data_IF_485543614149
#
_entry.id   IF_485543614149
#
_cell.length_a   1.000
_cell.length_b   1.000
_cell.length_c   1.000
_cell.angle_alpha   90.00
_cell.angle_beta   90.00
_cell.angle_gamma   90.00
#
_symmetry.space_group_name_H-M   'P 1'
#
loop_
_entity.id
_entity.type
_entity.pdbx_description
1 polymer ?
#
# COMPACT_ATOMS: atom_id res chain seq x y z
N UNK A 1 -2.75 12.63 6.59
CA UNK A 1 -3.75 13.04 5.97
C UNK A 1 -4.90 12.22 6.31
N UNK A 2 -5.15 11.05 5.55
CA UNK A 2 -5.83 9.68 6.26
C UNK A 2 -6.33 9.99 6.91
N UNK A 3 -5.65 9.87 8.12
CA UNK A 3 -5.97 9.57 9.74
C UNK A 3 -6.99 11.35 10.63
N UNK A 4 -6.26 12.47 10.12
CA UNK A 4 -6.68 13.32 10.63
C UNK A 4 -8.00 13.50 9.76
N UNK A 5 -7.85 13.29 8.54
CA UNK A 5 -9.68 13.73 7.69
C UNK A 5 -10.47 12.57 8.07
N UNK A 6 -9.99 11.04 8.99
CA UNK A 6 -11.11 10.43 9.09
C UNK A 6 -11.27 10.45 10.79
N UNK A 7 -10.64 11.19 11.50
CA UNK A 7 -11.10 11.45 12.30
C UNK A 7 -12.15 12.84 12.71
N UNK A 8 -11.82 13.50 11.37
CA UNK A 8 -12.73 14.88 10.89
C UNK A 8 -14.40 14.32 10.92
N UNK A 9 -14.21 13.39 10.03
CA UNK A 9 -15.56 12.88 9.34
C UNK A 9 -16.48 12.07 10.20
N UNK A 10 -15.35 11.07 11.09
CA UNK A 10 -16.14 10.41 11.84
C UNK A 10 -17.27 11.02 12.72
N UNK A 11 -18.50 10.67 13.02
CA UNK A 11 -18.83 8.78 12.66
C UNK A 11 -19.92 8.78 11.23
N UNK A 12 -19.82 10.01 10.63
CA UNK A 12 -20.90 10.02 9.60
C UNK A 12 -19.62 9.31 8.10
N UNK A 13 -18.63 9.84 8.33
CA UNK A 13 -17.83 9.23 6.89
C UNK A 13 -16.81 8.94 7.05
N UNK A 14 -16.21 7.10 6.44
CA UNK A 14 -15.00 6.58 6.91
C UNK A 14 -13.81 6.97 5.61
N UNK A 15 -12.77 7.49 6.11
CA UNK A 15 -12.24 7.86 5.12
C UNK A 15 -10.87 6.77 5.25
N UNK A 16 -10.01 6.27 4.18
CA UNK A 16 -8.98 4.89 3.89
C UNK A 16 -8.28 5.73 2.62
N UNK A 17 -7.28 5.13 2.95
CA UNK A 17 -6.20 5.59 1.45
C UNK A 17 -5.67 3.85 1.41
N UNK A 18 -5.63 4.07 -0.63
CA UNK A 18 -4.40 3.24 -0.80
C UNK A 18 -3.05 3.60 -1.35
N UNK A 19 -2.22 2.98 -1.32
CA UNK A 19 -0.87 3.44 -1.84
C UNK A 19 -0.27 2.62 -2.87
N UNK A 20 -0.45 2.93 -4.02
CA UNK A 20 -0.11 1.98 -5.08
C UNK A 20 1.49 1.70 -5.22
N UNK A 21 2.13 0.67 -5.93
CA UNK A 21 3.07 0.41 -6.37
C UNK A 21 3.35 1.06 -7.88
N UNK A 22 3.98 0.18 -8.61
CA UNK A 22 4.36 0.20 -10.02
C UNK A 22 3.30 -0.81 -10.43
N UNK A 23 2.09 0.29 -11.49
CA UNK A 23 0.79 -0.60 -11.62
C UNK A 23 0.53 -0.40 -13.23
N UNK A 24 1.22 1.07 -13.57
CA UNK A 24 0.52 1.48 -15.02
C UNK A 24 1.82 2.18 -15.63
N UNK A 25 2.48 1.79 -16.82
CA UNK A 25 3.11 2.46 -17.56
C UNK A 25 3.05 3.52 -17.71
N UNK A 26 4.20 4.47 -17.25
CA UNK A 26 3.69 6.15 -17.54
C UNK A 26 4.12 6.75 -19.09
N UNK A 27 3.50 7.31 -19.58
CA UNK A 27 3.69 7.29 -21.36
C UNK A 27 5.54 7.72 -21.28
N UNK A 28 6.05 8.64 -20.66
CA UNK A 28 7.17 8.86 -20.95
C UNK A 28 8.21 7.96 -20.25
N UNK A 29 7.63 6.70 -19.90
CA UNK A 29 8.56 5.91 -19.09
C UNK A 29 8.99 5.17 -20.43
N UNK A 30 10.51 4.24 -20.52
CA UNK A 30 10.23 3.17 -21.70
C UNK A 30 9.69 1.95 -20.85
N UNK A 31 9.68 0.77 -21.52
CA UNK A 31 9.44 -0.37 -20.84
C UNK A 31 10.31 -0.66 -20.03
N UNK A 32 11.68 -0.90 -20.63
CA UNK A 32 12.56 -1.12 -19.95
C UNK A 32 12.70 -0.74 -18.26
N UNK A 33 12.20 0.69 -18.67
CA UNK A 33 12.37 2.13 -17.10
C UNK A 33 11.39 1.47 -16.20
N UNK A 34 10.07 0.92 -16.89
CA UNK A 34 9.15 0.57 -16.01
C UNK A 34 9.22 -0.67 -15.53
N UNK A 35 10.15 -1.77 -16.31
CA UNK A 35 10.54 -2.70 -15.53
C UNK A 35 11.50 -3.11 -14.86
N UNK A 36 12.45 -2.29 -14.90
CA UNK A 36 13.29 -1.61 -14.14
C UNK A 36 12.67 -1.56 -12.76
N UNK A 37 11.57 -0.57 -12.87
CA UNK A 37 11.46 -0.23 -11.21
C UNK A 37 10.38 -1.25 -10.74
N UNK A 38 9.56 -2.22 -11.22
CA UNK A 38 8.81 -3.02 -10.74
C UNK A 38 9.86 -4.14 -10.16
N UNK A 39 11.05 -4.36 -10.97
CA UNK A 39 11.87 -5.61 -10.60
C UNK A 39 12.43 -4.68 -9.29
N UNK A 40 12.71 -3.79 -9.44
CA UNK A 40 13.59 -3.00 -7.86
C UNK A 40 12.57 -3.60 -6.73
N UNK A 41 11.27 -3.51 -6.73
CA UNK A 41 10.61 -4.06 -5.06
C UNK A 41 10.53 -5.75 -5.26
N UNK A 42 10.66 -5.65 -3.96
CA UNK A 42 10.88 -7.01 -3.25
C UNK A 42 10.03 -8.58 -3.32
N UNK A 43 8.75 -7.70 -4.22
CA UNK A 43 8.13 -9.13 -4.69
C UNK A 43 8.53 -9.40 -6.42
N UNK A 44 9.21 -8.16 -6.85
CA UNK A 44 9.69 -8.43 -8.08
C UNK A 44 8.41 -8.08 -8.93
N UNK A 45 7.34 -7.70 -9.12
CA UNK A 45 6.46 -7.66 -9.75
C UNK A 45 5.23 -6.58 -9.60
N UNK A 46 4.53 -6.22 -10.81
CA UNK A 46 4.00 -5.52 -11.12
C UNK A 46 2.88 -5.93 -10.07
N UNK A 47 2.23 -4.19 -9.68
CA UNK A 47 0.97 -4.33 -9.11
C UNK A 47 -0.47 -4.37 -10.10
N UNK A 48 -1.46 -5.16 -10.19
CA UNK A 48 -1.94 -5.19 -11.20
C UNK A 48 -3.28 -4.54 -10.66
N UNK A 49 -3.53 -4.14 -11.55
CA UNK A 49 -5.10 -2.63 -11.56
C UNK A 49 -6.13 -3.59 -10.41
N UNK A 50 -6.63 -4.91 -11.21
CA UNK A 50 -7.68 -5.38 -10.59
C UNK A 50 -7.46 -5.98 -9.04
N UNK A 51 -6.09 -5.81 -8.76
CA UNK A 51 -5.51 -5.77 -6.94
C UNK A 51 -6.37 -4.37 -6.26
N UNK A 52 -5.65 -3.45 -7.18
CA UNK A 52 -6.45 -1.85 -6.14
C UNK A 52 -7.94 -2.10 -6.46
N UNK A 53 -8.08 -2.34 -7.21
CA UNK A 53 -9.94 -2.39 -7.44
C UNK A 53 -10.33 -3.64 -6.18
N UNK A 54 -9.88 -4.47 -5.92
CA UNK A 54 -10.38 -5.77 -4.71
C UNK A 54 -10.13 -4.85 -3.38
N UNK A 55 -9.12 -3.94 -3.24
CA UNK A 55 -8.69 -3.18 -2.02
C UNK A 55 -9.75 -2.34 -1.83
N UNK A 56 -10.52 -1.40 -3.03
CA UNK A 56 -11.31 -0.71 -3.07
C UNK A 56 -12.69 -1.02 -2.16
N UNK A 57 -12.63 -2.32 -3.07
CA UNK A 57 -14.06 -3.28 -2.34
C UNK A 57 -14.24 -3.33 -1.26
N UNK A 58 -12.89 -4.00 -0.73
CA UNK A 58 -12.55 -4.81 0.88
C UNK A 58 -12.86 -3.37 1.70
N UNK A 59 -12.58 -2.12 1.22
CA UNK A 59 -13.00 -0.83 2.21
C UNK A 59 -14.15 -0.62 2.12
N UNK A 60 -14.73 -0.67 1.10
CA UNK A 60 -16.58 -0.88 1.25
C UNK A 60 -17.14 -1.57 1.47
N UNK A 61 -17.16 -2.70 1.97
CA UNK A 61 -17.46 -3.86 2.20
C UNK A 61 -17.91 -4.28 3.87
N UNK A 62 -16.40 -3.35 3.98
CA UNK A 62 -15.98 -3.62 5.65
C UNK A 62 -16.56 -2.27 6.53
N UNK A 63 -17.16 -1.85 7.06
CA UNK A 63 -17.64 -0.55 7.61
C UNK A 63 -16.90 -0.18 9.19
N UNK A 64 -16.12 -1.13 9.34
CA UNK A 64 -15.57 -0.94 11.06
C UNK A 64 -13.82 -0.35 10.42
N UNK A 65 -13.81 -0.13 9.27
CA UNK A 65 -11.97 0.30 8.82
C UNK A 65 -12.53 1.49 8.63
N UNK A 66 -11.69 2.64 8.92
CA UNK A 66 -11.57 4.19 9.37
C UNK A 66 -9.95 4.13 9.27
N UNK A 67 -9.34 5.68 8.60
CA UNK A 67 -7.65 5.87 9.18
C UNK A 67 -7.21 4.83 8.76
N UNK A 68 -7.11 4.35 8.05
CA UNK A 68 -6.11 2.62 7.72
C UNK A 68 -5.99 3.34 6.01
N UNK A 69 -4.48 2.91 5.83
CA UNK A 69 -3.84 3.08 4.42
C UNK A 69 -3.18 1.78 3.94
N UNK A 70 -3.49 1.03 3.14
CA UNK A 70 -3.32 -0.56 2.57
C UNK A 70 -2.46 0.01 1.08
N UNK A 71 -1.06 -0.51 1.36
CA UNK A 71 -0.24 -0.04 0.69
C UNK A 71 0.15 -1.20 -0.29
N UNK A 72 0.13 -1.33 -1.48
CA UNK A 72 -0.42 -2.04 -2.54
C UNK A 72 0.69 -2.36 -3.73
N UNK A 73 2.03 -2.49 -3.23
CA UNK A 73 3.07 -2.00 -4.53
C UNK A 73 4.51 -2.74 -3.94
N UNK A 74 4.14 -4.37 -4.11
CA UNK A 74 5.14 -5.26 -3.89
C UNK A 74 6.26 -5.29 -3.24
N UNK A 75 5.60 -4.63 -2.16
CA UNK A 75 6.86 -4.38 -1.25
C UNK A 75 7.70 -3.08 -0.93
N UNK A 76 7.11 -2.37 -2.24
CA UNK A 76 8.24 -1.03 -2.67
C UNK A 76 8.32 -0.52 -1.32
N UNK A 77 7.45 -0.21 -0.29
CA UNK A 77 7.82 0.90 1.21
C UNK A 77 8.86 0.03 1.54
N UNK A 78 9.06 -0.85 1.47
CA UNK A 78 9.99 -1.98 2.68
C UNK A 78 11.16 -1.38 2.07
N UNK A 79 11.59 -1.08 0.78
CA UNK A 79 12.83 -0.11 0.46
C UNK A 79 13.63 1.03 0.64
N UNK A 80 12.29 1.14 1.78
CA UNK A 80 12.84 2.96 2.06
C UNK A 80 13.13 3.24 3.33
N UNK A 81 13.09 1.57 4.22
CA UNK A 81 14.00 1.63 5.65
C UNK A 81 15.23 1.36 5.68
N UNK A 82 15.50 2.06 6.81
CA UNK A 82 16.95 1.65 7.30
C UNK A 82 17.20 0.72 7.77
N UNK A 83 18.55 0.33 8.18
CA UNK A 83 18.52 -0.46 8.99
C UNK A 83 18.12 -0.96 10.26
N UNK A 84 17.88 0.20 10.75
CA UNK A 84 17.22 0.13 12.25
C UNK A 84 15.63 -0.03 12.16
N UNK A 85 14.87 1.19 11.34
CA UNK A 85 13.72 0.68 10.91
C UNK A 85 13.36 -0.94 10.47
N UNK A 86 14.69 -1.66 9.83
CA UNK A 86 14.02 -2.45 9.70
C UNK A 86 14.21 -3.24 10.64
N UNK A 87 14.72 -3.50 11.42
CA UNK A 87 14.91 -4.21 12.91
C UNK A 87 13.29 -3.87 13.50
N UNK A 88 13.17 -2.69 13.76
CA UNK A 88 11.77 -2.30 14.47
C UNK A 88 11.05 -2.92 14.16
N UNK A 89 10.83 -2.92 12.10
CA UNK A 89 9.57 -3.35 11.10
C UNK A 89 9.87 -4.96 11.91
N UNK A 90 10.87 -5.66 11.92
CA UNK A 90 10.37 -7.14 12.39
C UNK A 90 9.87 -7.10 13.31
N UNK A 91 10.07 -6.57 14.43
CA UNK A 91 9.87 -6.76 15.82
C UNK A 91 8.08 -6.44 15.63
N UNK A 92 7.64 -6.08 14.53
CA UNK A 92 5.97 -6.06 14.50
C UNK A 92 5.77 -7.03 13.62
N UNK A 93 6.49 -7.84 13.26
CA UNK A 93 5.92 -8.79 12.09
C UNK A 93 4.44 -10.03 12.68
N UNK A 94 5.62 -10.39 14.36
CA UNK A 94 4.41 -11.42 14.67
C UNK A 94 3.50 -11.21 15.09
N UNK A 95 2.80 -9.88 15.14
CA UNK A 95 1.50 -9.53 15.39
C UNK A 95 0.58 -9.51 14.12
N UNK A 96 1.45 -9.47 12.88
CA UNK A 96 0.76 -9.53 11.71
C UNK A 96 0.13 -10.68 11.10
N UNK A 97 0.78 -11.90 12.23
CA UNK A 97 0.30 -12.99 11.76
C UNK A 97 -1.24 -13.52 12.38
N UNK A 98 -1.26 -12.58 13.14
CA UNK A 98 -2.87 -12.89 13.91
C UNK A 98 -3.65 -12.81 12.81
N UNK A 99 -3.25 -12.35 11.65
CA UNK A 99 -4.17 -12.30 10.16
C UNK A 99 -4.25 -14.05 9.69
#
# INVERSE_FOLDING_TARGET
>A
MTKTSAMSFAPNIRVNGIAPGPTIKNKRQSEKHFKNQYLATPLKKQVDVKEICDAVDFFIKNSSITGQILAIDSGQSLNWQTPDTVSYTHLTLPTSHCV
#
